data_IF_363271940136
#
_entry.id   IF_363271940136
#
_cell.length_a   1.000
_cell.length_b   1.000
_cell.length_c   1.000
_cell.angle_alpha   90.00
_cell.angle_beta   90.00
_cell.angle_gamma   90.00
#
_symmetry.space_group_name_H-M   'P 1'
#
loop_
_entity.id
_entity.type
_entity.pdbx_description
1 polymer ?
#
# COMPACT_ATOMS: atom_id res chain seq x y z
N UNK A 1 39.81 -33.35 14.93
CA UNK A 1 38.56 -33.54 14.10
C UNK A 1 37.45 -32.04 14.60
N UNK A 2 38.26 -30.63 13.74
CA UNK A 2 37.18 -29.39 13.77
C UNK A 2 36.02 -29.89 12.91
N UNK A 3 34.81 -29.61 13.94
CA UNK A 3 33.54 -29.02 12.40
C UNK A 3 33.47 -27.68 13.02
N UNK A 4 33.36 -26.86 11.66
CA UNK A 4 33.01 -25.60 11.29
C UNK A 4 31.54 -25.62 11.33
N UNK A 5 30.76 -24.25 11.82
CA UNK A 5 29.47 -24.00 12.10
C UNK A 5 29.21 -23.81 10.92
N UNK A 6 27.52 -24.08 10.61
CA UNK A 6 26.84 -23.37 9.27
C UNK A 6 25.75 -23.22 9.65
N UNK A 7 25.48 -21.86 10.95
CA UNK A 7 24.57 -21.10 10.69
C UNK A 7 23.58 -20.47 9.31
N UNK A 8 22.67 -21.04 9.09
CA UNK A 8 22.31 -20.56 8.14
C UNK A 8 21.18 -19.44 8.59
N UNK A 9 21.33 -18.46 8.88
CA UNK A 9 20.70 -17.34 9.17
C UNK A 9 19.65 -17.39 7.77
N UNK A 10 18.36 -18.11 7.70
CA UNK A 10 17.19 -17.53 7.19
C UNK A 10 17.23 -16.07 6.77
N UNK A 11 17.41 -15.58 5.84
CA UNK A 11 17.35 -14.56 5.30
C UNK A 11 16.04 -13.72 5.00
N UNK A 12 15.01 -13.25 6.01
CA UNK A 12 13.82 -12.83 5.95
C UNK A 12 14.20 -12.20 4.77
N UNK A 13 13.26 -12.04 3.60
CA UNK A 13 13.17 -10.81 2.71
C UNK A 13 12.64 -9.70 3.11
N UNK A 14 13.53 -8.55 3.48
CA UNK A 14 13.39 -7.63 3.25
C UNK A 14 11.88 -6.77 2.54
N UNK A 15 11.07 -6.49 3.10
CA UNK A 15 9.83 -5.74 2.67
C UNK A 15 10.10 -4.30 2.56
N UNK A 16 9.77 -3.33 1.85
CA UNK A 16 9.13 -1.92 1.59
C UNK A 16 8.20 -1.62 2.18
N UNK A 17 8.43 -0.82 3.58
CA UNK A 17 6.99 -0.18 3.96
C UNK A 17 7.11 1.10 3.76
N UNK A 18 5.70 1.98 3.55
CA UNK A 18 5.39 3.24 3.43
C UNK A 18 4.49 4.03 4.57
N UNK A 19 4.77 4.81 5.06
CA UNK A 19 4.36 5.29 6.27
C UNK A 19 3.85 7.00 6.39
N UNK A 20 3.10 7.36 6.83
CA UNK A 20 2.31 8.63 6.67
C UNK A 20 2.13 8.85 8.10
N UNK A 21 2.32 10.06 8.33
CA UNK A 21 2.31 10.81 9.96
C UNK A 21 1.20 12.23 9.66
N UNK A 22 0.24 12.39 10.33
CA UNK A 22 -0.76 13.77 10.20
C UNK A 22 -1.00 13.89 11.96
N UNK A 23 -1.24 15.28 11.96
CA UNK A 23 -1.51 16.01 13.02
C UNK A 23 -2.90 15.86 13.84
N UNK A 24 -3.78 14.88 13.20
CA UNK A 24 -4.92 14.40 13.66
C UNK A 24 -5.00 12.92 13.33
N UNK A 25 -6.37 11.91 13.46
CA UNK A 25 -6.72 10.93 12.81
C UNK A 25 -7.52 10.96 11.50
N UNK A 26 -6.79 9.57 10.76
CA UNK A 26 -6.85 9.73 9.08
C UNK A 26 -7.75 9.14 9.25
N UNK A 27 -8.67 8.58 7.64
CA UNK A 27 -9.79 7.30 7.60
C UNK A 27 -9.02 6.21 7.46
N UNK A 28 -9.32 4.68 7.83
CA UNK A 28 -8.50 3.51 7.15
C UNK A 28 -8.96 2.74 6.80
N UNK A 29 -8.59 1.82 5.74
CA UNK A 29 -9.60 0.93 4.86
C UNK A 29 -8.65 1.19 3.52
N UNK A 30 -9.42 0.33 2.50
CA UNK A 30 -9.33 0.50 0.96
C UNK A 30 -10.04 1.51 0.46
N UNK A 31 -9.16 2.10 -0.53
CA UNK A 31 -9.71 3.35 -1.41
C UNK A 31 -9.50 3.29 -2.97
N UNK A 32 -10.13 3.77 -3.65
CA UNK A 32 -9.85 3.65 -5.08
C UNK A 32 -10.56 2.67 -5.83
N UNK A 33 -10.66 1.67 -5.29
CA UNK A 33 -11.23 -0.05 -5.78
C UNK A 33 -12.52 -0.08 -6.38
N UNK A 34 -12.94 -0.26 -7.36
CA UNK A 34 -14.16 -0.56 -7.86
C UNK A 34 -14.58 -2.20 -7.80
N UNK A 35 -15.37 -2.43 -7.55
CA UNK A 35 -16.28 -3.73 -6.83
C UNK A 35 -16.90 -4.06 -7.44
N UNK A 36 -18.05 -5.33 -7.60
CA UNK A 36 -19.38 -5.76 -7.71
C UNK A 36 -19.04 -6.56 -6.83
N UNK A 37 -20.39 -7.06 -5.77
CA UNK A 37 -20.14 -7.69 -4.91
C UNK A 37 -21.34 -8.52 -5.30
N UNK A 38 -20.92 -9.77 -5.40
CA UNK A 38 -22.34 -11.08 -5.81
C UNK A 38 -21.70 -12.19 -4.52
N UNK A 39 -22.54 -13.13 -4.57
CA UNK A 39 -22.63 -14.79 -3.82
C UNK A 39 -20.99 -15.53 -4.94
N UNK A 40 -20.68 -16.19 -3.64
CA UNK A 40 -19.65 -16.83 -4.47
C UNK A 40 -20.29 -17.96 -5.62
N UNK A 41 -21.23 -18.55 -5.16
CA UNK A 41 -22.08 -19.09 -6.16
C UNK A 41 -22.04 -18.34 -7.51
N UNK A 42 -23.18 -17.44 -7.44
CA UNK A 42 -22.93 -16.61 -8.89
C UNK A 42 -22.04 -16.10 -9.35
N UNK A 43 -20.83 -16.17 -8.61
CA UNK A 43 -19.53 -15.66 -9.66
C UNK A 43 -18.88 -17.49 -10.41
N UNK A 44 -19.17 -18.59 -9.60
CA UNK A 44 -18.76 -19.52 -10.27
C UNK A 44 -19.82 -20.33 -11.24
N UNK A 45 -20.99 -19.67 -11.49
CA UNK A 45 -21.91 -20.29 -12.38
C UNK A 45 -22.08 -19.05 -13.57
N UNK A 46 -22.13 -17.75 -13.41
CA UNK A 46 -22.55 -16.88 -14.19
C UNK A 46 -20.99 -15.85 -15.04
N UNK A 47 -20.20 -15.90 -13.85
CA UNK A 47 -18.90 -15.09 -14.60
C UNK A 47 -17.75 -16.21 -14.78
N UNK A 48 -17.38 -16.87 -13.81
CA UNK A 48 -16.36 -17.69 -14.44
C UNK A 48 -16.38 -19.48 -13.66
N UNK A 49 -16.98 -20.22 -14.56
CA UNK A 49 -17.63 -21.56 -14.03
C UNK A 49 -16.13 -22.06 -13.98
N UNK A 50 -15.30 -21.67 -15.18
CA UNK A 50 -14.00 -23.06 -14.71
C UNK A 50 -13.03 -22.97 -12.97
N UNK A 51 -13.29 -21.48 -12.78
CA UNK A 51 -12.95 -21.18 -11.20
C UNK A 51 -13.46 -22.37 -10.43
N UNK A 52 -14.70 -22.94 -10.38
CA UNK A 52 -14.40 -24.68 -9.61
C UNK A 52 -13.67 -25.59 -9.87
N UNK A 53 -12.54 -25.58 -10.81
CA UNK A 53 -11.70 -26.47 -11.08
C UNK A 53 -9.92 -25.92 -10.06
N UNK A 54 -9.97 -24.53 -9.51
CA UNK A 54 -9.29 -23.73 -8.85
C UNK A 54 -8.58 -24.09 -7.57
N UNK A 55 -8.02 -24.71 -7.23
CA UNK A 55 -7.86 -24.98 -6.09
C UNK A 55 -8.17 -24.06 -4.43
N UNK A 56 -8.15 -22.47 -4.85
CA UNK A 56 -8.39 -21.79 -3.93
C UNK A 56 -9.96 -21.56 -4.17
N UNK A 57 -10.74 -21.85 -5.23
CA UNK A 57 -12.39 -21.65 -4.93
C UNK A 57 -13.04 -22.88 -4.96
N UNK A 58 -12.12 -23.99 -5.04
CA UNK A 58 -12.84 -25.14 -4.09
C UNK A 58 -12.71 -25.29 -2.24
N UNK A 59 -11.62 -24.73 -2.07
CA UNK A 59 -11.57 -24.64 -0.71
C UNK A 59 -12.32 -23.44 -0.09
N UNK A 60 -12.78 -22.36 -0.67
CA UNK A 60 -14.11 -21.43 -0.71
C UNK A 60 -15.54 -22.24 -0.43
N UNK A 61 -15.14 -23.06 -1.68
CA UNK A 61 -16.99 -24.03 -1.61
C UNK A 61 -16.91 -24.44 -0.89
N UNK A 62 -15.97 -25.11 -0.17
CA UNK A 62 -16.18 -26.09 0.88
C UNK A 62 -16.29 -25.62 2.44
N UNK A 63 -15.87 -24.63 2.65
CA UNK A 63 -16.07 -23.44 3.54
C UNK A 63 -17.35 -22.62 3.94
N UNK A 64 -17.62 -22.73 2.78
CA UNK A 64 -18.91 -21.86 2.21
C UNK A 64 -19.95 -22.83 1.33
N UNK A 65 -20.92 -23.86 1.20
CA UNK A 65 -20.89 -24.77 0.63
C UNK A 65 -22.31 -24.08 -0.17
N UNK A 66 -23.02 -23.71 0.73
CA UNK A 66 -24.26 -22.99 0.38
C UNK A 66 -23.86 -21.73 -0.93
N UNK A 67 -22.54 -21.50 -0.58
CA UNK A 67 -22.05 -20.19 -1.91
C UNK A 67 -22.76 -19.19 -1.38
N UNK A 68 -23.34 -18.72 -0.36
CA UNK A 68 -23.61 -17.50 0.30
C UNK A 68 -23.03 -16.22 0.70
N UNK A 69 -21.83 -17.07 0.77
CA UNK A 69 -20.61 -16.10 0.85
C UNK A 69 -20.34 -14.64 -0.30
N UNK A 70 -20.80 -13.47 0.21
CA UNK A 70 -20.20 -12.69 -0.80
C UNK A 70 -18.56 -12.63 -1.18
N UNK A 71 -18.62 -12.36 -2.29
CA UNK A 71 -17.23 -12.29 -3.07
C UNK A 71 -16.80 -11.19 -4.00
N UNK A 72 -15.70 -10.07 -3.57
CA UNK A 72 -15.40 -8.84 -4.35
C UNK A 72 -15.54 -9.33 -6.05
N UNK A 73 -15.73 -8.96 -6.93
CA UNK A 73 -15.43 -9.12 -8.19
C UNK A 73 -14.85 -7.56 -9.12
N UNK A 74 -13.49 -7.71 -9.41
CA UNK A 74 -13.07 -6.65 -10.17
C UNK A 74 -12.73 -6.98 -12.03
N UNK A 75 -13.73 -6.11 -12.61
CA UNK A 75 -13.57 -6.44 -14.28
C UNK A 75 -11.78 -6.48 -14.60
N UNK A 76 -11.01 -5.88 -13.91
CA UNK A 76 -9.92 -5.29 -14.53
C UNK A 76 -8.94 -5.43 -13.00
N UNK A 77 -7.33 -5.59 -13.41
CA UNK A 77 -6.51 -5.17 -12.21
C UNK A 77 -6.52 -3.74 -11.51
N UNK A 78 -7.10 -3.21 -12.67
CA UNK A 78 -6.90 -1.43 -12.51
C UNK A 78 -7.85 -1.10 -11.30
N UNK A 79 -9.42 -1.87 -11.79
CA UNK A 79 -9.99 -2.09 -10.59
C UNK A 79 -9.85 -2.58 -9.08
N UNK A 80 -9.14 -3.20 -9.18
CA UNK A 80 -8.49 -3.84 -8.02
C UNK A 80 -7.33 -2.96 -7.21
N UNK A 81 -6.73 -2.20 -7.99
CA UNK A 81 -5.67 -1.47 -7.66
C UNK A 81 -6.07 -0.51 -6.95
N UNK A 82 -5.44 0.44 -5.53
CA UNK A 82 -6.02 1.59 -5.14
C UNK A 82 -5.04 1.79 -3.78
N UNK A 83 -5.20 2.23 -3.08
CA UNK A 83 -4.66 2.48 -1.66
C UNK A 83 -5.64 1.87 -0.71
N UNK A 84 -4.71 0.83 0.47
CA UNK A 84 -4.97 0.76 1.90
C UNK A 84 -4.12 1.18 3.08
N UNK A 85 -4.58 2.30 3.40
CA UNK A 85 -4.44 2.69 4.85
C UNK A 85 -4.45 2.01 6.27
N UNK A 86 -3.36 1.53 6.89
CA UNK A 86 -3.43 0.72 7.91
C UNK A 86 -3.21 1.65 9.17
N UNK A 87 -3.88 1.37 10.65
CA UNK A 87 -3.33 2.35 11.51
C UNK A 87 -4.20 3.08 12.42
N UNK A 88 -4.00 4.07 13.05
CA UNK A 88 -3.03 4.56 13.55
C UNK A 88 -1.76 3.37 14.08
N UNK A 89 -0.76 3.43 14.53
CA UNK A 89 0.31 2.68 14.90
C UNK A 89 0.14 3.06 16.05
N UNK A 90 -0.33 2.09 17.54
CA UNK A 90 0.17 2.14 18.77
C UNK A 90 1.27 1.68 19.57
N UNK A 91 1.74 0.57 18.89
CA UNK A 91 2.76 -0.05 19.78
C UNK A 91 4.53 0.04 19.33
N UNK A 92 4.55 1.16 18.50
CA UNK A 92 5.95 1.63 17.78
C UNK A 92 6.66 2.62 17.73
N UNK A 93 7.82 2.85 18.73
CA UNK A 93 8.18 4.91 18.50
C UNK A 93 8.23 5.38 17.66
N UNK A 94 7.70 6.29 16.82
CA UNK A 94 8.20 6.60 15.64
C UNK A 94 8.15 8.41 15.61
N UNK A 95 8.56 8.43 16.88
CA UNK A 95 8.92 10.12 17.25
C UNK A 95 10.12 10.48 16.73
N UNK A 96 11.03 10.11 16.20
CA UNK A 96 12.26 10.46 15.93
C UNK A 96 12.52 10.04 15.08
N UNK A 97 11.41 9.86 13.74
CA UNK A 97 11.22 10.09 12.41
C UNK A 97 10.29 10.75 12.17
N UNK A 98 9.08 10.70 12.80
CA UNK A 98 8.09 11.61 12.44
C UNK A 98 7.82 12.88 13.96
N UNK A 99 7.09 14.00 13.38
CA UNK A 99 6.87 15.02 14.25
C UNK A 99 5.52 14.57 14.66
N UNK A 100 4.71 14.33 13.67
CA UNK A 100 3.11 14.14 14.15
C UNK A 100 3.44 12.78 14.84
N UNK A 101 1.71 12.97 15.69
CA UNK A 101 2.09 11.92 16.65
C UNK A 101 0.82 10.28 15.73
N UNK A 102 0.14 10.84 14.68
CA UNK A 102 -0.69 9.63 13.71
C UNK A 102 -0.02 8.86 13.04
N UNK A 103 0.84 8.00 13.35
CA UNK A 103 1.41 7.47 11.90
C UNK A 103 0.25 5.96 11.57
N UNK A 104 0.81 5.96 10.22
CA UNK A 104 -0.11 4.93 9.51
C UNK A 104 0.86 4.52 8.73
N UNK A 105 0.62 3.05 8.54
CA UNK A 105 1.33 1.82 7.24
C UNK A 105 0.23 2.34 6.14
N UNK A 106 1.07 2.98 4.90
CA UNK A 106 0.61 2.67 3.17
C UNK A 106 0.88 1.48 2.57
N UNK A 107 -0.19 1.33 1.84
CA UNK A 107 0.28 -0.26 0.95
C UNK A 107 -0.48 0.39 -0.29
N UNK A 108 0.36 0.37 -1.21
CA UNK A 108 -0.14 0.35 -2.72
C UNK A 108 -0.71 -1.44 -3.32
N UNK A 109 -2.09 -1.34 -2.84
CA UNK A 109 -2.95 -2.30 -3.00
C UNK A 109 -2.73 -2.51 -4.88
N UNK A 110 -2.37 -3.80 -5.04
CA UNK A 110 -2.82 -4.11 -6.50
C UNK A 110 -1.79 -3.24 -7.35
N UNK A 111 -0.89 -2.36 -6.82
CA UNK A 111 0.52 -1.51 -7.56
C UNK A 111 1.53 -1.29 -7.27
N UNK A 112 2.33 -0.03 -7.22
CA UNK A 112 3.55 0.26 -6.67
C UNK A 112 3.47 1.67 -6.62
N UNK A 113 4.53 2.23 -5.32
CA UNK A 113 4.44 4.22 -5.66
C UNK A 113 5.30 4.63 -6.31
N UNK A 114 5.28 4.03 -7.92
CA UNK A 114 6.25 4.40 -8.57
C UNK A 114 5.70 5.07 -9.97
N UNK A 115 5.75 5.92 -10.73
CA UNK A 115 5.21 6.05 -11.99
C UNK A 115 6.46 7.11 -12.54
N UNK A 116 6.74 6.70 -13.18
CA UNK A 116 7.60 7.17 -14.28
C UNK A 116 8.06 6.44 -15.76
N UNK A 117 8.44 6.67 -16.85
CA UNK A 117 8.77 6.95 -18.26
C UNK A 117 9.65 5.27 -17.99
N UNK A 118 10.78 5.15 -16.71
CA UNK A 118 11.38 3.85 -16.73
C UNK A 118 10.42 2.75 -16.46
N UNK A 119 9.61 3.10 -15.57
CA UNK A 119 8.39 2.01 -14.85
C UNK A 119 7.41 1.71 -16.30
N UNK A 120 7.19 2.29 -17.35
CA UNK A 120 6.57 2.44 -17.82
C UNK A 120 6.93 1.47 -18.86
N UNK A 121 8.18 1.81 -19.50
CA UNK A 121 8.63 0.83 -20.25
C UNK A 121 8.83 -0.70 -19.86
N UNK A 122 9.13 -0.73 -18.91
CA UNK A 122 9.23 -1.77 -17.86
C UNK A 122 8.50 -2.92 -17.77
N UNK A 123 7.42 -1.72 -17.46
CA UNK A 123 6.16 -2.79 -16.61
C UNK A 123 5.05 -2.40 -17.42
N UNK A 124 4.87 -2.11 -18.76
CA UNK A 124 3.69 -1.31 -18.89
C UNK A 124 2.49 -1.89 -18.73
N UNK A 125 1.85 -2.93 -18.80
CA UNK A 125 0.77 -3.96 -18.42
C UNK A 125 0.49 -3.37 -17.10
N UNK A 126 1.51 -2.87 -15.78
CA UNK A 126 1.18 -3.28 -14.71
C UNK A 126 0.91 -1.38 -13.90
N UNK A 127 1.88 -0.78 -15.46
CA UNK A 127 1.69 0.85 -15.20
C UNK A 127 0.36 1.34 -14.67
N UNK A 128 -0.27 1.19 -15.40
CA UNK A 128 -1.86 1.50 -14.69
C UNK A 128 -2.61 1.69 -13.83
N UNK A 129 -2.34 0.16 -13.38
CA UNK A 129 -2.32 0.08 -11.73
C UNK A 129 -1.01 1.20 -11.14
N UNK A 130 -0.03 1.18 -10.72
CA UNK A 130 0.94 1.90 -10.20
C UNK A 130 0.21 3.47 -10.27
N UNK A 131 0.18 4.04 -11.38
CA UNK A 131 -0.53 5.59 -11.56
C UNK A 131 -1.53 5.57 -10.73
N UNK A 132 -2.93 4.81 -10.58
CA UNK A 132 -3.55 4.55 -10.17
C UNK A 132 -3.55 4.64 -8.49
N UNK A 133 -2.95 3.77 -8.24
CA UNK A 133 -2.14 3.90 -6.69
C UNK A 133 -1.65 5.03 -6.32
N UNK A 134 -0.67 5.98 -6.96
CA UNK A 134 -0.09 6.90 -6.98
C UNK A 134 -1.71 8.25 -6.71
N UNK A 135 -2.21 8.32 -7.49
CA UNK A 135 -3.51 8.94 -7.66
C UNK A 135 -4.24 9.23 -6.64
N UNK A 136 -4.53 8.24 -6.23
CA UNK A 136 -5.20 7.51 -5.25
C UNK A 136 -4.93 8.48 -3.84
N UNK A 137 -3.84 7.74 -3.15
CA UNK A 137 -2.85 8.84 -2.17
C UNK A 137 -2.73 10.05 -2.37
N UNK A 138 -2.68 10.69 -3.60
CA UNK A 138 -2.75 12.36 -3.45
C UNK A 138 -3.87 12.81 -3.47
N UNK A 139 -5.18 12.21 -3.98
CA UNK A 139 -6.44 12.44 -3.43
C UNK A 139 -6.36 11.99 -2.37
N UNK A 140 -6.36 10.84 -1.82
CA UNK A 140 -6.99 10.58 -0.28
C UNK A 140 -6.06 11.87 0.42
N UNK A 141 -4.87 12.22 0.79
CA UNK A 141 -4.37 13.65 1.13
C UNK A 141 -5.40 14.76 1.02
N UNK A 142 -5.36 14.97 -0.43
CA UNK A 142 -6.25 16.27 -0.45
C UNK A 142 -8.20 16.67 0.08
N UNK A 143 -8.45 14.86 -0.14
CA UNK A 143 -9.73 14.81 1.12
C UNK A 143 -9.99 14.76 2.20
N UNK A 144 -8.68 14.44 3.06
CA UNK A 144 -8.55 14.21 4.39
C UNK A 144 -7.59 15.55 5.07
N UNK A 145 -6.79 16.34 4.58
CA UNK A 145 -6.46 17.58 5.13
C UNK A 145 -7.07 18.87 4.50
N UNK A 146 -6.77 19.88 5.74
CA UNK A 146 -6.97 20.99 5.54
C UNK A 146 -6.40 22.19 4.82
N UNK A 147 -6.76 23.15 4.29
CA UNK A 147 -5.94 24.06 3.82
C UNK A 147 -4.68 24.74 4.69
N UNK A 148 -3.48 24.15 4.79
CA UNK A 148 -2.56 24.72 5.83
C UNK A 148 -2.05 23.43 6.53
N UNK A 149 -2.51 22.64 6.46
CA UNK A 149 -1.60 21.63 6.78
C UNK A 149 -0.48 20.51 5.99
N UNK A 150 0.09 19.90 7.06
CA UNK A 150 0.75 19.12 6.13
C UNK A 150 0.59 17.56 6.85
N UNK A 151 1.65 17.26 5.75
CA UNK A 151 1.71 14.99 6.31
C UNK A 151 2.91 15.54 6.23
N UNK A 152 2.94 14.26 6.57
CA UNK A 152 5.10 13.27 6.78
C UNK A 152 4.68 11.89 6.31
N UNK A 153 5.64 11.75 5.10
CA UNK A 153 5.93 10.58 4.35
C UNK A 153 7.14 10.15 4.38
N UNK A 154 7.26 9.00 4.88
CA UNK A 154 8.62 7.94 4.93
C UNK A 154 8.34 6.91 4.76
N UNK A 155 9.36 6.22 3.31
CA UNK A 155 9.76 4.68 3.63
C UNK A 155 10.68 4.39 4.11
N UNK A 156 10.57 2.80 4.62
CA UNK A 156 12.09 2.23 4.83
C UNK A 156 11.83 0.46 4.44
N UNK A 157 12.86 0.23 4.60
CA UNK A 157 12.76 -1.63 4.70
C UNK A 157 12.99 -1.96 6.27
N UNK A 158 12.50 -3.15 6.82
CA UNK A 158 11.92 -3.30 7.49
C UNK A 158 12.17 -4.90 7.47
N UNK A 159 13.44 -5.74 8.03
CA UNK A 159 12.93 -6.65 8.75
C UNK A 159 12.13 -7.22 10.21
N UNK A 160 11.08 -8.04 10.02
CA UNK A 160 10.17 -8.64 11.05
C UNK A 160 9.32 -7.24 11.66
N UNK A 161 9.92 -7.55 12.87
CA UNK A 161 9.42 -6.54 14.22
C UNK A 161 10.09 -5.13 14.42
N UNK A 162 11.92 -5.26 13.37
CA UNK A 162 12.18 -4.09 13.75
C UNK A 162 12.56 -2.79 12.68
N UNK A 163 11.17 -2.26 13.12
CA UNK A 163 10.66 -0.94 12.21
C UNK A 163 11.38 0.06 12.86
N UNK A 164 11.47 1.35 12.53
CA UNK A 164 11.92 2.44 12.39
C UNK A 164 13.11 2.22 13.23
N UNK A 165 14.26 1.50 13.25
CA UNK A 165 15.37 1.26 13.44
C UNK A 165 16.83 2.60 12.91
N UNK A 166 15.95 3.30 11.88
CA UNK A 166 16.52 4.08 11.09
C UNK A 166 17.01 5.26 12.32
N UNK A 167 18.26 5.78 11.35
CA UNK A 167 18.81 7.23 12.52
C UNK A 167 17.44 8.18 12.59
N UNK A 168 17.36 9.03 13.46
CA UNK A 168 16.48 9.93 12.95
C UNK A 168 16.87 10.91 11.82
N UNK A 169 15.39 10.94 11.65
CA UNK A 169 15.39 12.18 10.14
C UNK A 169 14.80 13.59 10.54
N UNK A 170 16.27 14.22 11.08
CA UNK A 170 15.37 15.61 11.69
C UNK A 170 15.01 16.58 10.38
N UNK A 171 15.52 16.61 9.24
CA UNK A 171 15.31 17.37 8.36
C UNK A 171 14.30 16.39 6.89
N UNK A 172 13.37 16.94 6.58
CA UNK A 172 13.00 16.38 4.89
C UNK A 172 13.49 16.39 3.95
N UNK A 173 13.60 15.24 3.14
CA UNK A 173 14.64 15.62 2.18
C UNK A 173 13.87 16.20 1.38
N UNK A 174 12.70 16.28 0.80
CA UNK A 174 11.79 16.82 0.09
C UNK A 174 10.56 17.18 0.63
N UNK A 175 10.42 19.06 0.47
CA UNK A 175 8.70 19.79 0.64
C UNK A 175 8.35 20.02 -0.38
N UNK A 176 6.72 19.13 -0.78
CA UNK A 176 6.19 19.49 -1.90
C UNK A 176 4.40 19.91 -1.29
N UNK A 177 4.11 20.48 -2.83
CA UNK A 177 2.94 20.95 -2.63
C UNK A 177 1.84 19.89 -3.25
N UNK A 178 0.49 19.97 -2.37
CA UNK A 178 -0.53 19.08 -2.87
C UNK A 178 -0.93 19.03 -3.78
N UNK A 179 -0.87 20.31 -4.19
CA UNK A 179 -1.14 20.86 -6.12
C UNK A 179 -0.48 20.21 -6.95
N UNK A 180 0.65 20.40 -7.01
CA UNK A 180 2.11 20.30 -7.68
C UNK A 180 1.88 18.21 -7.86
N UNK A 181 1.51 17.52 -6.53
CA UNK A 181 1.41 16.26 -6.78
C UNK A 181 -0.17 15.54 -7.41
N UNK A 182 -0.85 16.57 -7.19
CA UNK A 182 -1.93 16.22 -8.23
C UNK A 182 -2.01 16.57 -9.88
N UNK A 183 -1.42 17.01 -9.90
CA UNK A 183 -0.62 17.69 -11.36
C UNK A 183 0.59 16.67 -12.01
N UNK A 184 1.22 15.75 -10.84
CA UNK A 184 2.29 15.47 -11.67
C UNK A 184 2.22 14.30 -12.72
N UNK A 185 3.14 14.28 -13.59
CA UNK A 185 3.04 13.06 -14.33
C UNK A 185 3.96 11.82 -14.11
N UNK A 186 5.50 12.41 -13.02
CA UNK A 186 6.25 11.32 -12.24
C UNK A 186 5.78 11.85 -11.03
N UNK A 187 6.39 10.55 -10.27
CA UNK A 187 6.62 10.69 -8.73
C UNK A 187 6.99 9.34 -8.37
N UNK A 188 7.98 8.90 -7.81
CA UNK A 188 9.04 8.05 -7.18
C UNK A 188 8.76 7.79 -5.84
N UNK A 189 8.13 7.34 -4.88
CA UNK A 189 8.29 7.17 -3.38
C UNK A 189 9.30 6.48 -3.29
N UNK A 190 10.58 7.39 -2.88
CA UNK A 190 12.25 6.28 -2.80
C UNK A 190 12.57 6.11 -1.70
N UNK A 191 13.18 4.49 -1.04
CA UNK A 191 13.40 4.33 -0.03
C UNK A 191 14.22 5.11 0.86
N UNK A 192 13.96 5.36 2.00
CA UNK A 192 14.29 6.10 3.25
C UNK A 192 14.42 7.59 3.09
N UNK A 193 13.08 7.91 2.00
CA UNK A 193 13.07 9.38 1.79
C UNK A 193 12.35 9.61 2.42
N UNK A 194 12.28 10.79 3.23
CA UNK A 194 11.11 11.66 4.45
C UNK A 194 10.78 13.06 3.10
N UNK A 195 9.54 13.04 3.01
CA UNK A 195 8.87 14.23 2.52
C UNK A 195 7.65 14.66 3.53
N UNK A 196 7.83 15.77 3.09
CA UNK A 196 6.63 16.87 4.05
C UNK A 196 6.48 17.06 2.78
N UNK A 197 4.87 16.62 2.87
CA UNK A 197 3.61 17.34 1.40
C UNK A 197 2.85 18.63 2.77
N UNK A 198 2.98 19.69 1.84
CA UNK A 198 1.76 21.22 2.41
C UNK A 198 0.31 20.97 1.53
N UNK A 199 -0.98 21.30 2.63
CA UNK A 199 -1.96 21.55 1.26
C UNK A 199 -2.02 22.96 1.56
#
# INVERSE_FOLDING_TARGET
MLFYLNERKVTIPMSLFYYMAASHGLPTGSFGKKNTTMTLMDYVTYVNPEAKNHTHMQTLLENYPKGDKLVEIYETAEDAAGLYVRGPMEDQDASHIFRFPYVYEVHPDGGSFQMNEEIKRSYPTAYPCYQKCLTELFHYLDRNLEIGEQIELFSCWADGSERFEEAAKLEPDLTLKLTELLQAEEFEWRTQQYIVVKK
#
